data_IF_246083358392
#
_entry.id   IF_246083358392
#
_cell.length_a   1.000
_cell.length_b   1.000
_cell.length_c   1.000
_cell.angle_alpha   90.00
_cell.angle_beta   90.00
_cell.angle_gamma   90.00
#
_symmetry.space_group_name_H-M   'P 1'
#
loop_
_entity.id
_entity.type
_entity.pdbx_description
1 polymer ?
#
# COMPACT_ATOMS: atom_id res chain seq x y z
N UNK A 1 16.10 7.14 8.45
CA UNK A 1 15.88 6.70 6.53
C UNK A 1 14.71 7.69 6.02
N UNK A 2 15.47 8.54 5.11
CA UNK A 2 14.97 9.29 4.25
C UNK A 2 13.94 8.50 3.31
N UNK A 3 12.67 8.64 3.35
CA UNK A 3 11.99 7.93 2.09
C UNK A 3 11.58 8.30 1.21
N UNK A 4 11.60 8.03 -0.06
CA UNK A 4 11.30 8.63 -1.67
C UNK A 4 9.92 7.65 -2.26
N UNK A 5 8.74 8.43 -2.42
CA UNK A 5 7.71 8.46 -3.43
C UNK A 5 7.27 8.70 -4.69
N UNK A 6 7.95 7.42 -5.55
CA UNK A 6 8.33 7.25 -7.25
C UNK A 6 6.44 6.91 -7.49
N UNK A 7 6.38 7.88 -8.59
CA UNK A 7 4.58 7.72 -9.18
C UNK A 7 4.88 7.75 -10.61
N UNK A 8 6.22 7.87 -11.49
CA UNK A 8 6.72 7.28 -12.65
C UNK A 8 5.94 6.14 -13.38
N UNK A 9 4.90 6.43 -14.34
CA UNK A 9 4.32 5.39 -15.51
C UNK A 9 5.20 4.65 -15.89
N UNK A 10 6.32 5.60 -16.41
CA UNK A 10 7.49 4.57 -17.21
C UNK A 10 8.16 3.85 -16.64
N UNK A 11 8.09 2.18 -16.68
CA UNK A 11 9.42 1.19 -16.32
C UNK A 11 10.55 1.51 -16.56
N UNK A 12 11.06 2.08 -17.81
CA UNK A 12 12.88 2.43 -17.70
C UNK A 12 13.07 3.71 -16.84
N UNK A 13 12.03 4.55 -17.36
CA UNK A 13 12.89 5.66 -16.34
C UNK A 13 12.68 5.51 -14.77
N UNK A 14 11.61 4.31 -14.37
CA UNK A 14 11.61 3.91 -12.64
C UNK A 14 12.78 3.35 -12.68
N UNK A 15 13.36 2.58 -13.34
CA UNK A 15 14.64 1.65 -12.95
C UNK A 15 15.58 2.64 -12.97
N UNK A 16 16.11 3.76 -13.34
CA UNK A 16 16.82 5.09 -13.56
C UNK A 16 16.75 5.41 -12.47
N UNK A 17 15.75 5.75 -12.02
CA UNK A 17 15.41 6.31 -11.03
C UNK A 17 15.55 5.77 -9.18
N UNK A 18 15.25 4.15 -9.04
CA UNK A 18 15.63 3.23 -8.36
C UNK A 18 16.99 3.20 -8.12
N UNK A 19 17.51 3.48 -9.39
CA UNK A 19 19.31 3.16 -8.58
C UNK A 19 19.75 4.36 -8.23
N UNK A 20 19.29 5.85 -9.00
CA UNK A 20 19.91 6.97 -8.30
C UNK A 20 19.74 6.99 -6.86
N UNK A 21 18.56 6.52 -6.36
CA UNK A 21 17.97 6.38 -5.21
C UNK A 21 18.43 5.18 -4.29
N UNK A 22 19.53 4.10 -4.41
CA UNK A 22 19.79 3.34 -3.61
C UNK A 22 19.83 3.05 -2.57
N UNK A 23 20.12 4.10 -1.36
CA UNK A 23 20.24 4.29 -0.21
C UNK A 23 19.03 4.96 0.59
N UNK A 24 18.39 4.84 0.00
CA UNK A 24 16.69 5.49 0.43
C UNK A 24 15.59 4.28 0.81
N UNK A 25 14.58 4.68 1.57
CA UNK A 25 13.46 3.88 1.07
C UNK A 25 12.32 4.11 0.47
N UNK A 26 12.70 3.03 -0.71
CA UNK A 26 11.80 3.24 -1.70
C UNK A 26 10.19 2.75 -1.68
N UNK A 27 9.12 3.83 -1.89
CA UNK A 27 7.68 3.53 -1.91
C UNK A 27 7.10 3.85 -3.32
N UNK A 28 6.76 2.64 -4.03
CA UNK A 28 6.00 2.87 -5.22
C UNK A 28 4.07 3.07 -4.94
N UNK A 29 3.82 3.87 -5.84
CA UNK A 29 2.77 4.67 -6.06
C UNK A 29 2.41 4.73 -7.08
N UNK A 30 0.92 3.86 -7.75
CA UNK A 30 0.84 3.43 -8.74
C UNK A 30 -0.99 3.22 -8.95
N UNK A 31 -1.67 3.93 -9.57
CA UNK A 31 -2.96 3.09 -10.05
C UNK A 31 -3.08 1.94 -11.14
N UNK A 32 -1.78 1.51 -11.66
CA UNK A 32 -1.47 0.51 -12.55
C UNK A 32 -1.36 -0.99 -12.44
N UNK A 33 -2.09 -1.89 -11.68
CA UNK A 33 -2.34 -3.14 -11.46
C UNK A 33 -0.82 -3.77 -12.28
N UNK A 34 -0.78 -3.75 -13.61
CA UNK A 34 0.45 -4.60 -14.41
C UNK A 34 1.75 -4.16 -14.37
N UNK A 35 1.52 -2.31 -14.29
CA UNK A 35 2.59 -1.88 -13.74
C UNK A 35 3.52 -2.35 -12.29
N UNK A 36 2.41 -2.21 -11.21
CA UNK A 36 2.86 -2.60 -10.17
C UNK A 36 3.03 -3.93 -9.76
N UNK A 37 2.47 -5.06 -10.58
CA UNK A 37 3.32 -6.24 -10.52
C UNK A 37 4.69 -6.37 -11.35
N UNK A 38 4.79 -5.83 -12.31
CA UNK A 38 6.55 -5.52 -12.95
C UNK A 38 7.38 -4.59 -12.01
N UNK A 39 6.81 -4.18 -11.41
CA UNK A 39 7.62 -3.14 -10.25
C UNK A 39 7.93 -3.90 -9.06
N UNK A 40 7.40 -4.73 -8.36
CA UNK A 40 7.16 -5.86 -7.19
C UNK A 40 8.41 -6.69 -7.65
N UNK A 41 8.44 -7.50 -8.43
CA UNK A 41 8.99 -8.40 -9.16
C UNK A 41 10.55 -7.87 -9.58
N UNK A 42 10.81 -6.96 -10.13
CA UNK A 42 12.12 -6.07 -10.71
C UNK A 42 12.83 -5.31 -10.20
N UNK A 43 12.21 -4.96 -9.23
CA UNK A 43 12.73 -3.64 -8.69
C UNK A 43 12.91 -3.73 -7.28
N UNK A 44 13.92 -3.51 -6.58
CA UNK A 44 14.21 -3.34 -5.07
C UNK A 44 13.41 -2.62 -4.03
N UNK A 45 12.04 -2.54 -4.02
CA UNK A 45 11.05 -1.47 -3.28
C UNK A 45 10.83 -2.16 -2.40
N UNK A 46 10.08 -1.37 -1.34
CA UNK A 46 10.24 -1.57 0.38
C UNK A 46 8.67 -1.74 0.83
N UNK A 47 7.98 -0.90 -0.24
CA UNK A 47 6.50 -0.74 0.00
C UNK A 47 5.74 -0.07 -1.31
N UNK A 48 4.72 -1.26 -1.19
CA UNK A 48 3.77 -0.44 -2.61
C UNK A 48 3.02 0.33 -2.03
N UNK A 49 2.32 1.93 -2.72
CA UNK A 49 1.11 2.10 -1.90
C UNK A 49 0.02 2.27 -3.19
N UNK A 50 -1.02 1.85 -2.70
CA UNK A 50 -1.71 1.22 -3.52
C UNK A 50 -3.46 2.50 -3.36
N UNK A 51 -3.62 3.41 -4.60
CA UNK A 51 -4.48 4.47 -4.37
C UNK A 51 -6.08 3.38 -4.41
N UNK A 52 -6.97 3.63 -3.43
CA UNK A 52 -8.03 2.82 -3.12
C UNK A 52 -9.45 4.24 -3.86
N UNK A 53 -9.58 4.98 -4.13
CA UNK A 53 -10.65 5.92 -4.39
C UNK A 53 -11.04 5.91 -5.49
N UNK A 54 -10.08 5.69 -6.69
CA UNK A 54 -10.78 5.82 -8.27
C UNK A 54 -10.74 5.01 -9.08
N UNK A 55 -10.79 3.82 -8.36
CA UNK A 55 -11.11 2.28 -8.97
C UNK A 55 -12.39 2.20 -9.74
N UNK A 56 -12.76 1.84 -10.66
CA UNK A 56 -14.03 0.97 -10.67
C UNK A 56 -14.28 -0.41 -10.64
N UNK A 57 -14.80 -0.45 -10.18
CA UNK A 57 -15.43 -1.84 -9.31
C UNK A 57 -15.83 -3.16 -10.48
N UNK A 58 -15.81 -3.64 -10.27
CA UNK A 58 -16.09 -5.47 -11.33
C UNK A 58 -17.38 -5.61 -10.86
N UNK A 59 -18.46 -6.10 -12.08
CA UNK A 59 -19.35 -6.72 -11.79
C UNK A 59 -19.92 -7.60 -10.68
N UNK A 60 -18.89 -8.40 -9.65
CA UNK A 60 -19.25 -9.62 -8.74
C UNK A 60 -18.32 -9.11 -7.59
N UNK A 61 -17.57 -8.24 -7.59
CA UNK A 61 -16.32 -7.62 -6.52
C UNK A 61 -16.06 -6.51 -6.62
N UNK A 62 -15.31 -5.31 -5.41
CA UNK A 62 -14.83 -4.25 -5.44
C UNK A 62 -13.65 -4.47 -5.98
N UNK A 63 -12.83 -3.46 -6.50
CA UNK A 63 -11.83 -3.42 -7.06
C UNK A 63 -10.32 -2.81 -6.06
N UNK A 64 -9.70 -3.16 -5.56
CA UNK A 64 -9.16 -2.88 -4.51
C UNK A 64 -7.60 -2.50 -4.57
N UNK A 65 -7.63 -3.19 -6.44
CA UNK A 65 -6.02 -2.89 -6.63
C UNK A 65 -5.10 -4.10 -6.15
N UNK A 66 -5.46 -5.54 -5.25
CA UNK A 66 -4.77 -5.55 -4.78
C UNK A 66 -5.56 -6.97 -4.68
N UNK A 67 -4.55 -8.36 -5.21
CA UNK A 67 -4.95 -9.43 -5.42
C UNK A 67 -3.93 -10.57 -4.70
N UNK A 68 -4.82 -11.69 -5.44
CA UNK A 68 -3.44 -13.00 -4.36
C UNK A 68 -2.42 -13.40 -5.02
N UNK A 69 -2.50 -12.68 -6.75
CA UNK A 69 -0.95 -12.30 -7.10
C UNK A 69 0.21 -11.48 -6.36
N UNK A 70 -0.43 -10.20 -6.62
CA UNK A 70 -0.27 -9.36 -6.12
C UNK A 70 0.61 -9.55 -4.73
N UNK A 71 -0.10 -10.47 -3.77
CA UNK A 71 -0.16 -10.53 -2.27
C UNK A 71 1.60 -11.83 -2.33
N UNK A 72 1.58 -12.98 -2.97
CA UNK A 72 2.32 -13.67 -2.84
C UNK A 72 3.74 -13.05 -3.60
N UNK A 73 4.01 -12.49 -4.59
CA UNK A 73 4.88 -11.63 -5.31
C UNK A 73 5.37 -10.51 -3.73
N UNK A 74 4.45 -9.93 -3.20
CA UNK A 74 4.69 -8.69 -2.46
C UNK A 74 5.53 -9.84 -0.68
N UNK A 75 4.94 -10.75 -0.86
CA UNK A 75 5.43 -11.98 0.82
C UNK A 75 6.91 -12.27 0.35
N UNK A 76 7.11 -13.10 -1.41
CA UNK A 76 8.27 -13.49 -1.69
C UNK A 76 9.81 -12.29 -1.65
N UNK A 77 9.62 -10.74 -2.35
CA UNK A 77 10.28 -9.75 -2.09
C UNK A 77 10.07 -9.14 -0.85
N UNK A 78 9.73 -9.51 -0.08
CA UNK A 78 9.45 -9.15 1.57
C UNK A 78 8.84 -7.50 1.27
N UNK A 79 7.62 -6.97 0.65
CA UNK A 79 7.05 -5.74 0.11
C UNK A 79 6.17 -5.96 1.23
N UNK A 80 6.06 -4.51 1.67
CA UNK A 80 4.77 -4.01 2.69
C UNK A 80 4.08 -3.04 1.80
N UNK A 81 2.50 -3.26 2.35
CA UNK A 81 1.47 -2.67 1.40
C UNK A 81 0.92 -1.57 2.02
N UNK A 82 1.16 -0.49 1.58
CA UNK A 82 1.13 0.81 2.18
C UNK A 82 -0.28 1.55 1.80
N UNK A 83 -0.71 2.14 3.10
CA UNK A 83 -2.45 2.55 2.53
C UNK A 83 -2.17 4.09 2.53
N UNK A 84 -2.66 4.91 2.14
CA UNK A 84 -2.42 6.31 2.16
C UNK A 84 -4.37 6.60 2.83
N UNK A 85 -3.32 7.07 4.20
CA UNK A 85 -4.70 7.74 5.05
C UNK A 85 -5.26 9.16 4.88
N UNK A 86 -4.61 10.13 4.01
CA UNK A 86 -4.83 11.39 3.52
C UNK A 86 -5.75 11.09 2.74
N UNK A 87 -5.98 9.75 1.93
CA UNK A 87 -6.97 9.35 1.05
C UNK A 87 -8.00 9.23 1.78
N UNK A 88 -8.20 8.77 2.43
CA UNK A 88 -9.10 8.14 3.35
C UNK A 88 -9.86 9.15 4.68
N UNK A 89 -9.06 10.21 4.42
CA UNK A 89 -9.87 11.22 5.23
C UNK A 89 -10.19 12.45 4.46
N UNK A 90 -9.81 12.23 3.05
CA UNK A 90 -10.55 13.95 2.49
C UNK A 90 -11.24 12.86 1.17
N UNK A 91 -11.66 11.57 1.25
CA UNK A 91 -12.10 11.12 -0.27
C UNK A 91 -13.53 11.29 0.56
N UNK A 92 -14.64 11.67 -0.42
CA UNK A 92 -15.96 11.74 -0.63
C UNK A 92 -16.79 10.69 0.18
N UNK A 93 -16.54 9.21 -0.63
CA UNK A 93 -16.51 7.74 -0.83
C UNK A 93 -15.83 7.24 0.31
N UNK A 94 -15.95 7.62 1.50
CA UNK A 94 -15.36 6.79 2.46
C UNK A 94 -16.03 5.38 2.83
N UNK A 95 -17.26 5.37 2.58
CA UNK A 95 -17.61 3.70 2.84
C UNK A 95 -16.93 2.94 1.58
N UNK A 96 -16.94 3.31 0.44
CA UNK A 96 -15.48 2.42 -0.21
C UNK A 96 -14.52 2.39 -0.27
N UNK A 97 -13.95 3.82 0.38
CA UNK A 97 -12.10 3.17 0.37
C UNK A 97 -11.97 2.29 1.64
N UNK A 98 -12.89 2.36 2.67
CA UNK A 98 -12.87 1.99 3.66
C UNK A 98 -13.31 0.44 3.48
N UNK A 99 -14.25 0.01 3.10
CA UNK A 99 -14.41 -1.77 2.52
C UNK A 99 -12.99 -2.42 1.49
N UNK A 100 -12.50 -1.43 0.55
CA UNK A 100 -11.41 -1.56 -0.34
C UNK A 100 -10.14 -2.56 1.21
N UNK A 101 -10.03 -1.28 1.82
CA UNK A 101 -8.98 -1.62 2.88
C UNK A 101 -9.30 -2.66 3.55
N UNK A 102 -10.65 -2.62 3.56
CA UNK A 102 -10.92 -3.86 4.52
C UNK A 102 -10.61 -5.41 3.84
N UNK A 103 -11.05 -5.36 2.36
CA UNK A 103 -9.87 -6.73 1.73
C UNK A 103 -8.70 -6.43 1.67
N UNK A 104 -8.34 -5.41 1.24
CA UNK A 104 -6.52 -5.56 1.26
C UNK A 104 -6.35 -6.29 2.86
N UNK A 105 -7.12 -5.70 3.91
CA UNK A 105 -6.33 -5.97 5.19
C UNK A 105 -6.42 -7.64 5.22
N UNK A 106 -7.70 -7.96 4.76
CA UNK A 106 -8.19 -9.60 4.79
C UNK A 106 -7.20 -10.23 3.61
N UNK A 107 -6.11 -9.93 2.85
CA UNK A 107 -5.23 -10.50 1.71
C UNK A 107 -4.28 -10.37 2.54
N UNK A 108 -3.74 -9.90 3.27
CA UNK A 108 -2.82 -9.27 3.73
C UNK A 108 -2.63 -10.50 5.16
N UNK A 109 -3.75 -10.14 6.21
CA UNK A 109 -4.05 -11.39 6.88
C UNK A 109 -3.42 -12.86 6.33
N UNK A 110 -4.03 -13.36 5.47
CA UNK A 110 -4.01 -14.61 4.95
C UNK A 110 -2.75 -14.93 4.50
N UNK A 111 -2.21 -13.77 3.70
CA UNK A 111 -0.59 -14.21 3.43
C UNK A 111 0.27 -13.93 4.39
N UNK A 112 0.20 -13.07 5.44
CA UNK A 112 0.90 -12.84 6.50
C UNK A 112 2.14 -11.54 6.28
N UNK A 113 1.25 -10.88 5.73
CA UNK A 113 1.80 -9.81 5.22
C UNK A 113 2.14 -8.47 5.66
N UNK A 114 2.59 -7.42 6.07
CA UNK A 114 2.82 -6.54 6.77
C UNK A 114 1.96 -4.89 5.86
N UNK A 115 1.46 -4.47 7.16
CA UNK A 115 0.61 -2.64 6.14
C UNK A 115 1.57 -1.67 6.50
N UNK A 116 1.60 -0.66 6.27
CA UNK A 116 1.92 0.72 6.81
C UNK A 116 0.89 1.97 6.54
N UNK A 117 0.77 2.66 7.08
CA UNK A 117 -0.10 3.93 7.33
C UNK A 117 0.61 5.09 6.60
N UNK A 118 0.23 5.73 5.93
CA UNK A 118 1.17 6.94 5.18
C UNK A 118 0.00 8.24 5.11
N UNK A 119 0.64 9.37 5.75
CA UNK A 119 -0.04 10.68 6.00
C UNK A 119 0.72 11.77 5.49
N UNK A 120 0.90 12.68 3.96
CA UNK A 120 1.76 13.40 3.79
C UNK A 120 1.27 14.73 4.78
N UNK A 121 0.11 14.92 4.68
CA UNK A 121 -0.88 16.22 5.39
C UNK A 121 -0.33 16.36 7.19
N UNK A 122 -0.48 15.58 7.70
CA UNK A 122 -0.33 15.59 9.14
C UNK A 122 0.16 14.10 9.74
N UNK A 123 1.05 14.48 10.87
CA UNK A 123 1.25 13.43 11.47
C UNK A 123 0.51 12.84 12.23
N UNK A 124 -0.21 11.80 12.14
CA UNK A 124 -0.95 10.93 12.97
C UNK A 124 -0.28 10.42 14.58
N UNK A 125 -1.15 10.26 15.46
CA UNK A 125 -0.66 9.08 16.80
C UNK A 125 -0.82 8.23 16.37
N UNK A 126 0.04 7.22 16.42
CA UNK A 126 0.31 5.81 16.29
C UNK A 126 -0.63 5.15 17.06
N UNK A 127 -1.20 5.56 18.11
CA UNK A 127 -2.13 4.90 19.42
C UNK A 127 -3.56 5.11 18.09
N UNK A 128 -3.74 6.01 17.73
CA UNK A 128 -4.97 6.39 16.66
C UNK A 128 -4.85 5.10 15.63
N UNK A 129 -3.73 5.31 15.13
CA UNK A 129 -3.60 4.31 14.01
C UNK A 129 -3.63 2.53 14.20
N UNK A 130 -3.11 2.25 15.14
CA UNK A 130 -3.32 1.07 16.07
C UNK A 130 -4.89 0.76 16.24
N UNK A 131 -5.67 1.51 16.93
CA UNK A 131 -7.31 1.61 16.92
C UNK A 131 -8.06 1.11 15.84
N UNK A 132 -7.52 2.32 14.69
CA UNK A 132 -7.58 1.97 13.33
C UNK A 132 -7.74 1.38 12.83
N UNK A 133 -6.41 0.26 12.43
CA UNK A 133 -6.31 -1.30 12.12
C UNK A 133 -7.09 -1.73 12.66
N UNK A 134 -7.33 -2.16 14.21
CA UNK A 134 -8.07 -3.30 15.05
C UNK A 134 -9.53 -2.81 14.27
N UNK A 135 -10.20 -1.95 14.62
CA UNK A 135 -11.44 -1.83 13.90
C UNK A 135 -11.59 -2.16 12.69
N UNK A 136 -10.48 -1.86 11.31
CA UNK A 136 -10.92 -2.25 10.55
C UNK A 136 -10.39 -3.95 10.11
N UNK A 137 -10.28 -4.59 11.10
CA UNK A 137 -9.98 -6.09 11.24
C UNK A 137 -8.63 -6.59 11.02
N UNK A 138 -7.11 -5.40 11.26
CA UNK A 138 -6.06 -6.14 10.92
C UNK A 138 -5.85 -6.48 12.58
N UNK A 139 -5.25 -8.03 12.45
CA UNK A 139 -4.65 -8.74 13.71
C UNK A 139 -3.60 -8.19 14.39
N UNK A 140 -3.38 -8.29 15.64
CA UNK A 140 -2.69 -7.88 16.77
C UNK A 140 -1.00 -8.06 16.53
N UNK A 141 -0.67 -8.99 15.75
CA UNK A 141 0.44 -9.07 14.97
C UNK A 141 1.02 -7.64 14.16
N UNK A 142 0.15 -7.56 13.47
CA UNK A 142 -0.25 -6.87 12.34
C UNK A 142 -0.08 -5.47 12.77
N UNK A 143 -0.76 -4.91 13.73
CA UNK A 143 -0.75 -3.45 14.10
C UNK A 143 0.39 -3.48 15.57
N UNK A 144 0.86 -4.33 16.04
CA UNK A 144 2.15 -4.13 16.41
C UNK A 144 3.27 -3.85 15.75
N UNK A 145 3.29 -4.24 14.40
CA UNK A 145 4.44 -3.48 14.00
C UNK A 145 4.21 -2.36 12.79
N UNK A 146 3.39 -1.36 12.89
CA UNK A 146 2.97 -0.35 12.54
C UNK A 146 3.64 0.38 12.15
N UNK A 147 4.47 1.02 11.39
CA UNK A 147 4.97 1.97 11.26
C UNK A 147 4.34 3.16 10.68
N UNK A 148 4.80 4.60 11.35
CA UNK A 148 4.54 5.39 10.49
C UNK A 148 5.49 6.40 9.74
N UNK A 149 5.13 6.68 8.31
CA UNK A 149 6.18 7.81 7.60
C UNK A 149 5.20 8.77 7.14
#
# INVERSE_FOLDING_TARGET
>A
MESIILTEKNFSKLKELVKQYNEKKIIFYSNDDDLNRKVMEKLPIKVLLIPLDERKDFMKQRNSGFNEVLAKIAKKEGIKIGIDLDEIICSQNKERILSRLKQNINLCKRNKLFMEFFSIKEKRNLILLKSLGLVLGMPTWMTKNLELN
#
